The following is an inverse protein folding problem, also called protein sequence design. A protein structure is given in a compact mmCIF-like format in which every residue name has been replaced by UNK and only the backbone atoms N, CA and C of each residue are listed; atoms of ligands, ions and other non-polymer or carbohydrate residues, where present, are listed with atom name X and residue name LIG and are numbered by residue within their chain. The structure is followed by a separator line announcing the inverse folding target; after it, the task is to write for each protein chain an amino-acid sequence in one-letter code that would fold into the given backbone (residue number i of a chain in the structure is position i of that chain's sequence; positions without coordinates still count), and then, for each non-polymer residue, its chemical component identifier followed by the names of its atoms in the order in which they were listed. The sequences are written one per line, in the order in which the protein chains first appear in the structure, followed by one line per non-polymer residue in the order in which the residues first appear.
data_IF_148472623133
#
_entry.id   IF_148472623133
#
_cell.length_a   1.000
_cell.length_b   1.000
_cell.length_c   1.000
_cell.angle_alpha   90.00
_cell.angle_beta   90.00
_cell.angle_gamma   90.00
#
_symmetry.space_group_name_H-M   'P 1'
#
loop_
_entity.id
_entity.type
_entity.pdbx_description
1 polymer ?
#
# COMPACT_ATOMS: atom_id res chain seq x y z
N UNK A 1 -26.53 30.04 -6.58
CA UNK A 1 -26.10 29.71 -4.71
C UNK A 1 -25.24 28.96 -4.39
N UNK A 2 -24.58 28.96 -3.76
CA UNK A 2 -23.12 27.96 -3.32
C UNK A 2 -24.16 26.89 -2.74
N UNK A 3 -23.53 25.72 -2.93
CA UNK A 3 -23.74 24.43 -2.43
C UNK A 3 -23.37 24.35 -1.65
N UNK A 4 -23.76 24.51 -0.13
CA UNK A 4 -23.56 24.89 1.25
C UNK A 4 -23.59 23.00 1.43
N UNK A 5 -21.96 22.45 1.21
CA UNK A 5 -21.56 21.42 1.65
C UNK A 5 -21.59 21.02 3.51
N UNK A 6 -22.24 20.11 3.46
CA UNK A 6 -22.33 20.06 5.23
C UNK A 6 -21.69 19.63 6.13
N UNK A 7 -20.39 19.42 6.90
CA UNK A 7 -19.54 19.15 7.46
C UNK A 7 -19.96 18.64 8.35
N UNK A 8 -19.06 17.19 8.54
CA UNK A 8 -18.96 16.28 9.32
C UNK A 8 -18.01 16.16 10.40
N UNK A 9 -18.25 16.35 11.66
CA UNK A 9 -17.19 16.48 12.77
C UNK A 9 -17.29 15.42 13.67
N UNK A 10 -15.92 15.02 14.01
CA UNK A 10 -16.17 13.85 14.91
C UNK A 10 -16.23 14.23 16.87
N UNK A 11 -17.22 13.72 17.10
CA UNK A 11 -17.47 14.03 18.30
C UNK A 11 -16.46 14.18 19.82
N UNK A 12 -15.73 13.64 19.65
CA UNK A 12 -14.54 13.48 20.78
C UNK A 12 -13.46 14.19 20.16
N UNK A 13 -12.80 14.72 19.26
CA UNK A 13 -11.87 16.10 19.18
C UNK A 13 -12.10 17.32 18.04
N UNK A 14 -13.55 17.62 17.79
CA UNK A 14 -14.15 18.74 16.48
C UNK A 14 -13.52 18.80 15.52
N UNK A 15 -12.57 17.84 15.05
CA UNK A 15 -12.12 17.51 13.71
C UNK A 15 -13.11 17.14 12.76
N UNK A 16 -13.40 18.02 11.60
CA UNK A 16 -13.65 17.68 10.64
C UNK A 16 -13.63 16.19 9.83
N UNK A 17 -13.81 15.55 9.57
CA UNK A 17 -13.85 14.42 8.85
C UNK A 17 -14.06 13.99 7.82
N UNK A 18 -14.95 14.48 7.44
CA UNK A 18 -16.24 14.52 5.92
C UNK A 18 -16.61 15.27 6.15
N UNK A 19 -18.16 15.19 4.85
CA UNK A 19 -18.87 16.15 4.41
C UNK A 19 -19.98 15.00 3.84
N UNK A 20 -21.11 15.84 3.66
CA UNK A 20 -22.28 15.79 3.27
C UNK A 20 -22.29 16.24 1.74
N UNK A 21 -22.17 15.59 0.48
CA UNK A 21 -22.81 15.73 -0.79
C UNK A 21 -24.08 16.58 -0.98
N UNK A 22 -23.98 17.62 -2.21
CA UNK A 22 -25.58 17.63 -2.32
C UNK A 22 -25.87 16.42 -3.12
N UNK A 23 -27.34 16.48 -3.22
CA UNK A 23 -28.02 15.57 -4.07
C UNK A 23 -27.46 15.93 -6.02
N UNK A 24 -27.40 15.04 -6.54
CA UNK A 24 -26.94 15.16 -8.18
C UNK A 24 -28.64 15.89 -8.25
N UNK A 25 -29.06 17.21 -9.30
CA UNK A 25 -29.71 17.37 -10.31
C UNK A 25 -29.97 16.49 -11.01
N UNK A 26 -30.97 16.06 -11.53
CA UNK A 26 -31.32 15.43 -12.77
C UNK A 26 -30.67 13.65 -12.81
N UNK A 27 -29.82 13.10 -11.49
CA UNK A 27 -29.64 12.14 -11.52
C UNK A 27 -30.99 10.67 -10.77
N UNK A 28 -30.15 9.65 -10.73
CA UNK A 28 -31.45 8.93 -9.52
C UNK A 28 -31.35 9.43 -8.42
N UNK A 29 -32.43 9.28 -7.58
CA UNK A 29 -32.43 9.49 -6.19
C UNK A 29 -31.00 8.55 -5.65
N UNK A 30 -30.46 9.55 -4.95
CA UNK A 30 -29.13 9.26 -4.13
C UNK A 30 -29.83 9.28 -2.69
N UNK A 31 -29.44 7.91 -1.35
CA UNK A 31 -29.64 7.73 0.19
C UNK A 31 -28.63 8.86 0.28
N UNK A 32 -29.39 9.24 1.73
CA UNK A 32 -28.30 9.92 2.70
C UNK A 32 -26.66 9.49 2.78
N UNK A 33 -26.51 7.71 3.42
CA UNK A 33 -25.62 7.36 2.99
C UNK A 33 -24.82 7.22 2.24
N UNK A 34 -25.15 7.34 0.80
CA UNK A 34 -24.31 7.25 -0.49
C UNK A 34 -23.83 8.73 -0.30
N UNK A 35 -24.39 9.98 0.34
CA UNK A 35 -23.80 10.96 -0.18
C UNK A 35 -22.99 11.60 0.90
N UNK A 36 -22.83 11.01 1.83
CA UNK A 36 -21.75 10.73 3.01
C UNK A 36 -20.30 10.40 2.44
N UNK A 37 -19.18 11.55 2.77
CA UNK A 37 -18.05 11.12 2.26
C UNK A 37 -17.44 11.93 3.54
N UNK A 38 -16.68 10.73 3.66
CA UNK A 38 -15.27 10.90 4.54
C UNK A 38 -14.06 11.35 4.34
N UNK A 39 -13.13 12.29 4.85
CA UNK A 39 -11.87 12.39 4.68
C UNK A 39 -11.04 11.72 5.03
N UNK A 40 -9.84 11.32 4.39
CA UNK A 40 -8.78 10.44 4.77
C UNK A 40 -8.19 10.50 5.66
N UNK A 41 -8.62 10.80 6.22
CA UNK A 41 -7.37 11.09 7.49
C UNK A 41 -7.85 9.72 8.84
N UNK A 42 -6.57 9.41 9.33
CA UNK A 42 -6.53 8.43 10.64
C UNK A 42 -7.26 9.39 11.97
N UNK A 43 -7.78 8.63 12.61
CA UNK A 43 -8.06 8.92 14.11
C UNK A 43 -7.86 8.68 14.63
N UNK A 44 -7.33 8.33 16.07
CA UNK A 44 -6.69 7.28 17.05
C UNK A 44 -8.03 6.53 17.67
N UNK A 45 -7.42 5.22 17.56
CA UNK A 45 -8.35 4.32 17.98
C UNK A 45 -8.98 4.45 19.44
N UNK A 46 -7.86 5.14 20.58
CA UNK A 46 -8.59 5.11 21.56
C UNK A 46 -9.77 6.52 21.85
N UNK A 47 -10.19 6.98 20.90
CA UNK A 47 -10.47 7.61 20.86
C UNK A 47 -12.69 7.32 20.40
N UNK A 48 -12.80 6.17 19.69
CA UNK A 48 -14.30 5.87 19.91
C UNK A 48 -14.85 5.21 20.67
N UNK A 49 -16.18 5.26 20.98
CA UNK A 49 -16.70 5.14 21.75
C UNK A 49 -17.15 3.51 21.45
N UNK A 50 -16.88 2.49 22.61
CA UNK A 50 -17.70 1.37 22.18
C UNK A 50 -18.62 0.89 23.04
N UNK A 51 -19.54 1.22 22.60
CA UNK A 51 -20.61 1.42 23.62
C UNK A 51 -21.82 0.10 22.53
N UNK A 52 -22.56 -0.69 23.73
CA UNK A 52 -23.08 -2.04 23.06
C UNK A 52 -22.36 -3.01 21.97
N UNK A 53 -21.90 -3.91 22.09
CA UNK A 53 -21.39 -4.86 21.41
C UNK A 53 -20.24 -5.64 20.72
N UNK A 54 -19.25 -5.13 21.32
CA UNK A 54 -18.13 -5.35 20.61
C UNK A 54 -17.69 -4.46 19.71
N UNK A 55 -18.43 -3.94 18.54
CA UNK A 55 -18.38 -3.25 17.51
C UNK A 55 -18.00 -1.54 18.11
N UNK A 56 -16.64 -1.27 17.42
CA UNK A 56 -16.07 0.25 18.24
C UNK A 56 -17.10 1.26 16.86
N UNK A 57 -17.38 2.26 17.43
CA UNK A 57 -18.21 3.24 16.90
C UNK A 57 -17.58 4.86 16.98
N UNK A 58 -17.82 5.41 16.07
CA UNK A 58 -17.12 6.83 16.34
C UNK A 58 -18.61 7.62 15.96
N UNK A 59 -18.89 8.59 16.79
CA UNK A 59 -20.41 9.47 17.53
C UNK A 59 -19.32 11.02 16.23
N UNK A 60 -20.45 10.65 14.99
CA UNK A 60 -19.85 12.36 14.12
C UNK A 60 -21.35 12.76 13.93
N UNK A 61 -20.80 14.34 14.21
CA UNK A 61 -21.52 15.58 14.75
C UNK A 61 -21.83 16.02 12.98
N UNK A 62 -23.87 16.31 12.92
CA UNK A 62 -23.62 17.44 11.31
C UNK A 62 -24.43 18.68 12.30
N UNK A 63 -23.62 19.53 11.62
CA UNK A 63 -24.39 21.21 11.84
C UNK A 63 -24.66 21.67 10.77
N UNK A 64 -25.88 22.19 10.09
CA UNK A 64 -26.08 22.48 8.91
C UNK A 64 -27.42 23.62 9.16
N UNK A 65 -27.60 24.65 8.34
CA UNK A 65 -28.70 25.86 8.56
C UNK A 65 -29.72 25.30 7.43
N UNK A 66 -31.28 25.05 8.25
CA UNK A 66 -32.41 25.16 7.33
C UNK A 66 -33.52 25.90 7.95
N UNK A 67 -33.71 26.87 7.27
CA UNK A 67 -34.99 27.52 7.23
C UNK A 67 -34.11 28.76 8.52
N UNK A 68 -32.66 29.08 8.49
CA UNK A 68 -32.41 29.87 9.18
C UNK A 68 -32.35 29.93 10.64
N UNK A 69 -32.35 28.22 11.03
CA UNK A 69 -32.29 27.82 12.06
C UNK A 69 -31.30 26.79 11.46
N UNK A 70 -29.85 26.50 12.99
CA UNK A 70 -29.06 25.77 13.11
C UNK A 70 -29.99 24.12 13.99
N UNK A 71 -29.51 23.54 12.68
CA UNK A 71 -29.90 21.83 12.86
C UNK A 71 -28.71 21.42 13.12
N UNK A 72 -29.00 20.06 14.18
CA UNK A 72 -27.91 19.33 14.53
C UNK A 72 -28.36 17.73 14.31
N UNK A 73 -26.93 17.00 13.62
CA UNK A 73 -27.63 15.38 13.89
C UNK A 73 -26.56 14.76 14.51
N UNK A 74 -26.53 13.58 15.49
CA UNK A 74 -25.74 12.28 15.46
C UNK A 74 -25.83 11.22 15.04
N UNK A 75 -24.52 10.94 14.16
CA UNK A 75 -24.91 9.66 13.63
C UNK A 75 -23.50 8.77 14.53
N UNK A 76 -23.62 7.69 14.59
CA UNK A 76 -23.14 6.30 14.98
C UNK A 76 -22.86 5.54 13.83
N UNK A 77 -21.22 6.01 13.54
CA UNK A 77 -20.52 5.40 12.39
C UNK A 77 -19.35 3.96 12.76
N UNK A 78 -20.01 2.97 12.73
CA UNK A 78 -19.68 1.27 13.05
C UNK A 78 -18.02 1.80 12.13
N UNK A 79 -16.99 0.81 12.93
CA UNK A 79 -15.60 1.57 12.70
C UNK A 79 -14.79 0.76 11.47
N UNK A 80 -15.88 0.60 10.38
CA UNK A 80 -15.00 1.23 9.37
C UNK A 80 -13.78 2.22 8.64
N UNK A 81 -14.45 3.14 9.02
CA UNK A 81 -13.77 4.68 8.93
C UNK A 81 -12.13 4.18 10.04
N UNK A 82 -11.97 3.35 10.60
CA UNK A 82 -10.61 3.02 11.09
C UNK A 82 -9.80 3.15 10.30
N UNK A 83 -10.29 2.66 8.87
CA UNK A 83 -9.28 2.47 7.92
C UNK A 83 -9.30 3.70 6.50
N UNK A 84 -10.29 4.50 6.51
CA UNK A 84 -11.04 5.20 5.64
C UNK A 84 -11.36 4.24 4.03
N UNK A 85 -11.56 3.40 4.38
CA UNK A 85 -11.96 2.05 3.39
C UNK A 85 -13.03 3.01 2.05
N UNK A 86 -12.41 3.53 1.41
CA UNK A 86 -13.87 3.74 0.33
C UNK A 86 -13.36 3.28 -1.26
N UNK A 87 -14.28 3.34 -2.02
CA UNK A 87 -13.58 2.64 -3.66
C UNK A 87 -12.39 3.42 -4.19
N UNK A 88 -11.39 2.34 -4.53
CA UNK A 88 -10.17 2.72 -4.81
C UNK A 88 -9.11 2.87 -3.42
N UNK A 89 -9.42 2.27 -2.34
CA UNK A 89 -8.47 2.68 -1.52
C UNK A 89 -7.87 1.04 -1.69
N UNK A 90 -6.51 0.92 -1.39
CA UNK A 90 -5.61 0.03 -1.06
C UNK A 90 -5.22 -0.56 -0.08
N UNK A 91 -4.81 -1.79 0.04
CA UNK A 91 -4.42 -2.64 1.03
C UNK A 91 -3.45 -3.75 0.47
N UNK A 92 -2.92 -4.10 1.58
CA UNK A 92 -1.78 -5.37 1.60
C UNK A 92 -2.30 -6.08 2.55
N UNK A 93 -2.56 -7.49 2.01
CA UNK A 93 -2.88 -8.48 2.72
C UNK A 93 -2.00 -9.89 3.20
N UNK A 94 -2.37 -10.89 3.43
CA UNK A 94 -1.67 -11.96 3.31
C UNK A 94 -1.39 -12.15 1.91
N UNK A 95 -2.16 -12.38 1.10
CA UNK A 95 -2.04 -12.77 -0.72
C UNK A 95 -1.82 -11.92 -1.32
N UNK A 96 -1.02 -10.46 -1.07
CA UNK A 96 -0.96 -9.45 -1.73
C UNK A 96 -1.65 -8.25 -1.55
N UNK A 97 -1.15 -7.33 -2.63
CA UNK A 97 -1.74 -5.91 -2.48
C UNK A 97 -3.01 -6.27 -3.67
N UNK A 98 -4.08 -5.18 -3.13
CA UNK A 98 -5.35 -5.46 -3.73
C UNK A 98 -5.84 -3.37 -3.56
N UNK A 99 -7.52 -3.55 -4.65
CA UNK A 99 -7.80 -2.32 -4.61
C UNK A 99 -9.24 -2.37 -4.49
N UNK A 100 -9.82 -1.62 -3.10
CA UNK A 100 -11.02 -1.66 -3.39
C UNK A 100 -12.06 -0.93 -4.41
N UNK A 101 -13.05 -2.07 -5.16
CA UNK A 101 -13.50 -1.72 -6.32
C UNK A 101 -15.06 -1.54 -5.88
N UNK A 102 -15.49 -2.05 -4.87
CA UNK A 102 -17.11 -1.86 -4.69
C UNK A 102 -17.26 -2.51 -2.89
N UNK A 103 -18.28 -0.84 -2.23
CA UNK A 103 -18.69 -1.63 -0.75
C UNK A 103 -20.11 -2.16 -0.68
N UNK A 104 -20.34 -3.10 -0.25
CA UNK A 104 -21.84 -4.03 -0.51
C UNK A 104 -22.68 -3.59 0.78
N UNK A 105 -23.66 -4.01 0.83
CA UNK A 105 -24.63 -3.37 1.78
C UNK A 105 -24.33 -3.97 3.47
N UNK A 106 -23.60 -5.05 3.10
CA UNK A 106 -23.65 -6.21 4.55
C UNK A 106 -22.36 -5.63 5.07
N UNK A 107 -21.39 -4.32 4.85
CA UNK A 107 -20.78 -3.40 5.09
C UNK A 107 -19.24 -4.06 4.55
N UNK A 108 -18.88 -5.52 3.72
CA UNK A 108 -18.11 -5.76 3.16
C UNK A 108 -17.88 -5.43 2.09
N UNK A 109 -16.78 -5.35 1.24
CA UNK A 109 -15.97 -4.95 0.38
C UNK A 109 -15.74 -6.06 -0.81
N UNK A 110 -15.56 -5.53 -1.98
CA UNK A 110 -15.11 -6.59 -3.34
C UNK A 110 -14.20 -5.71 -3.67
N UNK A 111 -12.32 -6.59 -3.71
CA UNK A 111 -11.63 -5.97 -3.60
C UNK A 111 -11.05 -7.10 -5.00
N UNK A 112 -9.86 -6.32 -5.79
CA UNK A 112 -9.57 -6.53 -7.02
C UNK A 112 -7.41 -6.53 -6.26
N UNK A 113 -7.55 -8.24 -6.32
CA UNK A 113 -5.94 -8.37 -6.91
C UNK A 113 -5.20 -7.54 -7.55
N UNK A 114 -3.95 -6.67 -7.12
CA UNK A 114 -3.13 -6.48 -8.05
C UNK A 114 -2.56 -7.40 -9.10
N UNK A 115 -2.36 -7.34 -10.63
CA UNK A 115 -2.08 -8.47 -11.49
C UNK A 115 -2.91 -9.52 -11.51
N UNK A 116 -4.29 -9.68 -10.65
CA UNK A 116 -4.38 -10.59 -10.74
C UNK A 116 -5.84 -10.54 -12.27
N UNK A 117 -6.66 -12.28 -12.96
CA UNK A 117 -7.18 -11.43 -13.55
C UNK A 117 -8.63 -10.77 -14.20
N UNK A 118 -8.49 -9.82 -13.37
CA UNK A 118 -9.92 -8.94 -12.90
C UNK A 118 -10.66 -9.28 -11.67
N UNK A 119 -10.41 -10.85 -11.46
CA UNK A 119 -11.77 -11.24 -10.37
C UNK A 119 -11.57 -10.24 -8.99
N UNK A 120 -12.81 -9.83 -9.01
CA UNK A 120 -12.61 -9.37 -7.23
C UNK A 120 -13.06 -10.39 -6.51
N UNK A 121 -12.71 -10.17 -5.18
CA UNK A 121 -12.76 -11.47 -3.67
C UNK A 121 -14.11 -10.59 -2.77
N UNK A 122 -14.66 -11.36 -2.24
CA UNK A 122 -15.39 -11.02 -1.00
C UNK A 122 -14.62 -10.37 -0.18
N UNK A 123 -14.23 -9.37 0.83
CA UNK A 123 -13.13 -8.68 1.45
C UNK A 123 -13.56 -7.73 2.79
N UNK A 124 -12.60 -8.46 3.98
CA UNK A 124 -13.77 -7.42 4.96
C UNK A 124 -12.14 -7.27 6.15
N UNK A 125 -11.88 -5.78 5.67
CA UNK A 125 -10.34 -5.11 6.06
C UNK A 125 -10.51 -4.74 7.26
N UNK A 126 -9.88 -5.88 8.19
CA UNK A 126 -9.51 -5.72 9.56
C UNK A 126 -8.17 -5.84 9.93
N UNK A 127 -7.91 -4.79 11.42
CA UNK A 127 -6.55 -4.55 11.43
C UNK A 127 -5.56 -6.20 11.94
N UNK A 128 -5.81 -7.05 11.72
CA UNK A 128 -5.59 -8.31 11.95
C UNK A 128 -5.04 -9.06 10.41
N UNK A 129 -5.82 -8.59 9.44
CA UNK A 129 -5.77 -9.36 8.06
C UNK A 129 -5.64 -7.94 6.57
N UNK A 130 -5.67 -6.69 7.34
CA UNK A 130 -5.16 -5.87 5.88
C UNK A 130 -4.10 -4.60 6.67
N UNK A 131 -3.24 -3.95 5.90
CA UNK A 131 -2.86 -2.95 6.04
C UNK A 131 -3.32 -2.08 5.20
N UNK A 132 -2.94 -0.47 5.31
CA UNK A 132 -3.35 0.33 4.19
C UNK A 132 -2.13 0.57 3.61
N UNK A 133 -1.94 0.71 2.45
CA UNK A 133 -0.69 1.08 1.87
C UNK A 133 -1.20 2.43 0.56
N UNK A 134 0.01 3.10 0.24
CA UNK A 134 -0.06 3.89 -0.69
C UNK A 134 -0.73 3.72 -1.79
N UNK A 135 -1.58 4.48 -3.10
CA UNK A 135 -2.17 4.84 -3.95
C UNK A 135 -0.68 5.11 -5.02
N UNK A 136 0.24 4.74 -5.52
CA UNK A 136 1.10 5.24 -6.64
C UNK A 136 0.02 5.71 -7.89
N UNK A 137 0.40 6.74 -8.11
CA UNK A 137 -0.46 7.71 -8.81
C UNK A 137 0.74 8.52 -9.91
N UNK A 138 1.30 7.94 -10.83
CA UNK A 138 2.12 8.47 -11.63
C UNK A 138 1.90 8.88 -13.54
N UNK A 139 2.04 10.55 -13.29
CA UNK A 139 2.09 11.00 -14.73
C UNK A 139 2.72 10.09 -15.86
N UNK A 140 1.78 10.27 -16.84
CA UNK A 140 2.65 9.86 -18.04
C UNK A 140 4.43 10.44 -18.48
N UNK A 141 5.00 9.61 -19.06
CA UNK A 141 6.64 10.00 -19.18
C UNK A 141 7.43 10.02 -17.75
N UNK A 142 6.64 9.55 -16.47
CA UNK A 142 7.47 9.25 -15.56
C UNK A 142 8.50 8.03 -15.64
N UNK A 143 9.41 7.71 -15.50
CA UNK A 143 10.85 6.84 -15.24
C UNK A 143 10.31 6.37 -14.38
N UNK A 144 10.39 4.53 -13.97
CA UNK A 144 10.33 3.94 -12.84
C UNK A 144 11.03 2.95 -13.56
N UNK A 145 11.74 1.68 -11.90
CA UNK A 145 12.44 0.59 -12.07
C UNK A 145 11.15 0.20 -11.51
N UNK A 146 11.20 -1.20 -12.88
CA UNK A 146 10.19 -2.02 -12.53
C UNK A 146 10.41 -3.48 -11.88
N UNK A 147 10.08 -4.40 -10.95
CA UNK A 147 10.41 -5.85 -10.58
C UNK A 147 9.70 -6.38 -11.86
N UNK A 148 9.86 -6.87 -12.86
CA UNK A 148 9.43 -7.69 -13.73
C UNK A 148 9.57 -9.21 -14.33
N UNK A 149 8.94 -10.13 -13.66
CA UNK A 149 9.68 -11.82 -13.80
C UNK A 149 10.63 -11.92 -13.21
N UNK A 150 10.96 -11.50 -11.97
CA UNK A 150 12.15 -11.51 -11.00
C UNK A 150 13.15 -10.57 -11.50
N UNK A 151 12.94 -9.73 -12.06
CA UNK A 151 14.02 -9.28 -13.25
C UNK A 151 13.94 -7.52 -13.10
N UNK A 152 14.86 -6.68 -12.04
CA UNK A 152 14.76 -5.42 -12.42
C UNK A 152 14.15 -4.97 -14.26
N UNK A 153 13.62 -4.18 -14.30
CA UNK A 153 13.56 -3.13 -15.77
C UNK A 153 13.52 -1.76 -15.90
N UNK A 154 13.83 -0.94 -16.48
CA UNK A 154 13.57 0.25 -16.71
C UNK A 154 11.88 0.53 -17.34
N UNK A 155 11.28 1.27 -17.03
CA UNK A 155 9.59 1.70 -17.35
C UNK A 155 9.51 2.43 -17.41
N UNK A 156 8.80 2.97 -18.55
CA UNK A 156 8.34 4.38 -18.84
C UNK A 156 6.70 4.73 -18.85
N UNK A 157 6.07 5.33 -17.71
CA UNK A 157 4.47 5.22 -17.50
C UNK A 157 3.95 5.67 -18.91
N UNK A 158 2.99 5.13 -19.93
CA UNK A 158 2.56 5.81 -20.98
C UNK A 158 0.88 6.16 -20.35
N UNK A 159 0.23 5.90 -19.44
CA UNK A 159 -1.63 6.21 -19.03
C UNK A 159 -1.34 5.81 -17.59
N UNK A 160 -2.18 6.20 -16.45
CA UNK A 160 -2.66 6.10 -15.27
C UNK A 160 -4.09 5.61 -15.67
N UNK A 161 -4.33 4.44 -15.18
CA UNK A 161 -6.31 3.86 -15.81
C UNK A 161 -7.51 4.97 -14.76
N UNK A 162 -6.86 5.52 -13.61
CA UNK A 162 -7.85 6.77 -13.19
C UNK A 162 -8.22 5.37 -11.90
N UNK A 163 -8.76 5.82 -10.75
CA UNK A 163 -9.07 5.53 -9.36
C UNK A 163 -9.58 4.32 -9.24
N UNK A 164 -10.66 4.38 -10.24
CA UNK A 164 -11.74 3.21 -10.16
C UNK A 164 -10.41 1.50 -10.38
N UNK A 165 -9.54 2.13 -11.36
CA UNK A 165 -8.37 0.79 -11.53
C UNK A 165 -6.91 0.90 -10.58
N UNK A 166 -7.55 1.10 -9.48
CA UNK A 166 -6.42 1.55 -8.48
C UNK A 166 -5.06 2.13 -8.56
N UNK A 167 -3.97 1.24 -8.98
CA UNK A 167 -2.69 2.32 -9.28
C UNK A 167 -2.45 1.13 -10.24
N UNK A 168 -3.11 0.90 -11.12
CA UNK A 168 -3.18 0.40 -12.84
C UNK A 168 -2.47 1.39 -13.70
N UNK A 169 -1.51 1.30 -14.20
CA UNK A 169 -0.89 1.76 -15.29
C UNK A 169 -0.61 1.12 -16.32
N UNK A 170 -0.46 1.29 -17.59
CA UNK A 170 0.03 1.16 -18.96
C UNK A 170 1.49 1.56 -18.92
N UNK A 171 2.35 0.51 -19.02
CA UNK A 171 4.01 1.39 -19.21
C UNK A 171 4.35 0.77 -20.53
N UNK A 172 5.66 1.40 -20.63
CA UNK A 172 6.56 0.61 -22.19
C UNK A 172 7.62 0.22 -21.12
N UNK A 173 8.45 -1.03 -20.94
CA UNK A 173 9.33 -1.59 -20.78
C UNK A 173 10.27 -1.94 -21.65
N UNK A 174 11.43 -1.33 -21.81
CA UNK A 174 12.59 -1.30 -21.82
C UNK A 174 13.80 -2.60 -21.32
N UNK A 175 15.06 -3.12 -21.50
CA UNK A 175 15.71 -3.89 -21.25
C UNK A 175 15.31 -5.30 -21.02
N UNK A 176 14.31 -5.78 -22.07
CA UNK A 176 13.61 -7.30 -21.94
C UNK A 176 15.00 -8.09 -23.05
N UNK A 177 15.29 -9.15 -22.85
CA UNK A 177 16.56 -10.25 -23.33
C UNK A 177 16.35 -10.31 -24.86
N UNK A 178 15.07 -9.74 -25.23
CA UNK A 178 15.23 -9.91 -26.47
C UNK A 178 15.18 -8.11 -27.47
N UNK A 179 15.82 -6.89 -26.51
CA UNK A 179 15.90 -5.93 -27.03
C UNK A 179 14.31 -5.36 -27.47
N UNK A 180 13.56 -5.76 -27.65
CA UNK A 180 12.13 -5.40 -27.69
C UNK A 180 11.63 -4.56 -26.44
N UNK A 181 11.05 -3.18 -27.11
CA UNK A 181 10.16 -2.83 -26.04
C UNK A 181 8.46 -3.63 -26.05
N UNK A 182 8.09 -3.39 -24.42
CA UNK A 182 6.93 -3.60 -24.50
C UNK A 182 5.67 -3.05 -23.89
N UNK A 183 4.39 -2.60 -24.35
CA UNK A 183 3.54 -2.54 -23.02
C UNK A 183 2.91 -3.11 -22.68
N UNK A 184 2.54 -2.65 -21.41
CA UNK A 184 1.90 -3.95 -20.28
C UNK A 184 0.90 -2.89 -19.70
N UNK A 185 -0.42 -3.46 -19.02
CA UNK A 185 -1.00 -2.61 -18.16
C UNK A 185 -0.48 -3.25 -17.02
N UNK A 186 0.05 -2.61 -16.01
CA UNK A 186 0.40 -3.53 -14.46
C UNK A 186 0.11 -2.78 -13.17
N UNK A 187 -0.11 -3.29 -12.34
CA UNK A 187 -1.07 -2.42 -11.11
C UNK A 187 0.22 -2.93 -10.35
N UNK A 188 0.48 -1.21 -9.91
CA UNK A 188 1.62 -0.78 -9.14
C UNK A 188 1.09 -0.65 -7.69
N UNK A 189 2.38 -1.32 -7.44
CA UNK A 189 2.49 -1.27 -5.51
C UNK A 189 4.20 -1.17 -5.19
N UNK A 190 4.17 -0.83 -3.41
CA UNK A 190 5.65 -0.88 -2.91
C UNK A 190 6.30 -1.92 -3.51
N UNK A 191 6.09 -3.48 -3.87
CA UNK A 191 6.35 -4.19 -4.11
C UNK A 191 7.68 -4.41 -5.47
N UNK A 192 6.59 -3.44 -6.37
CA UNK A 192 6.94 -4.38 -7.55
C UNK A 192 7.32 -2.68 -8.23
N UNK A 193 8.13 -1.55 -7.28
CA UNK A 193 8.15 -0.93 -7.96
C UNK A 193 9.00 0.23 -7.30
N UNK A 194 10.03 1.32 -7.89
CA UNK A 194 10.54 2.50 -7.39
C UNK A 194 10.26 3.65 -8.55
N UNK A 195 10.25 4.79 -8.02
CA UNK A 195 11.00 5.74 -9.03
C UNK A 195 11.99 5.69 -9.18
N UNK A 196 12.51 5.88 -10.30
CA UNK A 196 14.15 6.44 -10.80
C UNK A 196 14.47 7.63 -10.12
N UNK A 197 14.47 7.88 -8.94
CA UNK A 197 14.87 9.57 -8.54
C UNK A 197 16.56 9.63 -8.06
N UNK A 198 17.03 8.44 -8.29
CA UNK A 198 18.56 8.81 -7.84
C UNK A 198 19.42 8.03 -9.19
N UNK A 199 18.68 7.67 -9.72
CA UNK A 199 19.63 6.53 -10.63
C UNK A 199 19.18 6.78 -12.18
N UNK A 200 19.66 7.16 -13.24
CA UNK A 200 19.16 7.05 -14.82
C UNK A 200 18.86 5.90 -15.03
N UNK A 201 19.41 4.70 -14.86
CA UNK A 201 18.63 3.53 -15.40
C UNK A 201 18.67 2.72 -14.22
N UNK A 202 17.93 1.52 -14.41
CA UNK A 202 17.92 0.33 -13.50
C UNK A 202 19.40 -0.68 -13.91
N UNK A 203 20.12 -0.35 -15.09
CA UNK A 203 21.58 -0.92 -15.29
C UNK A 203 22.77 -0.20 -14.06
N UNK A 204 22.09 1.04 -14.13
CA UNK A 204 23.09 2.37 -12.62
C UNK A 204 22.92 1.70 -11.96
N UNK A 205 21.27 1.52 -11.25
CA UNK A 205 21.09 0.98 -10.32
C UNK A 205 21.94 -0.58 -9.86
N UNK A 206 21.84 -1.26 -10.57
CA UNK A 206 21.95 -2.77 -10.39
C UNK A 206 24.10 -2.34 -10.04
N UNK A 207 24.66 -1.98 -11.19
CA UNK A 207 26.64 -1.71 -10.94
C UNK A 207 26.18 -0.92 -9.46
N UNK A 208 25.45 0.18 -8.88
CA UNK A 208 25.70 0.55 -7.85
C UNK A 208 25.38 -0.34 -6.44
N UNK A 209 24.58 -0.80 -6.87
CA UNK A 209 23.97 -2.24 -5.97
C UNK A 209 25.10 -3.46 -5.93
N UNK A 210 25.70 -3.67 -6.80
CA UNK A 210 26.74 -4.73 -6.33
C UNK A 210 28.37 -4.16 -6.46
N UNK A 211 28.37 -3.11 -6.76
CA UNK A 211 29.33 -1.98 -6.02
C UNK A 211 29.58 -2.25 -4.51
N UNK A 212 28.22 -1.65 -3.96
CA UNK A 212 28.01 -1.50 -2.29
C UNK A 212 27.96 -2.85 -2.17
N UNK A 213 27.35 -4.14 -2.48
CA UNK A 213 27.37 -5.38 -2.00
C UNK A 213 28.52 -5.93 -2.03
N UNK A 214 29.73 -5.77 -2.73
CA UNK A 214 31.35 -5.98 -2.17
C UNK A 214 31.87 -5.21 -1.31
N UNK A 215 31.64 -4.19 -1.50
CA UNK A 215 32.09 -3.45 -0.19
C UNK A 215 31.72 -3.99 0.99
N UNK A 216 30.53 -4.32 1.31
CA UNK A 216 29.44 -4.24 2.70
C UNK A 216 30.56 -5.92 3.00
N UNK A 217 30.80 -6.73 2.10
CA UNK A 217 31.21 -8.28 1.92
C UNK A 217 32.63 -7.72 2.92
N UNK A 218 33.23 -6.58 2.10
CA UNK A 218 34.76 -6.37 2.31
C UNK A 218 34.68 -6.06 3.65
N UNK A 219 33.70 -5.68 4.10
CA UNK A 219 34.09 -4.36 5.32
C UNK A 219 33.75 -5.72 6.45
N UNK A 220 33.01 -6.44 6.17
CA UNK A 220 32.04 -7.86 7.21
C UNK A 220 33.12 -8.65 6.61
N UNK A 221 34.24 -9.14 6.15
CA UNK A 221 34.71 -9.92 5.40
C UNK A 221 35.43 -10.89 6.99
N UNK A 222 35.64 -10.04 7.80
CA UNK A 222 36.65 -10.31 9.22
C UNK A 222 35.96 -9.92 10.25
N UNK A 223 36.12 -10.68 11.38
CA UNK A 223 35.77 -10.44 12.92
C UNK A 223 36.62 -10.52 13.82
N UNK A 224 37.36 -9.54 14.62
CA UNK A 224 38.47 -9.65 15.68
C UNK A 224 37.46 -10.12 16.73
N UNK A 225 38.71 -11.76 17.04
CA UNK A 225 38.19 -12.66 17.89
C UNK A 225 39.05 -12.53 19.23
N UNK A 226 38.33 -12.19 20.40
CA UNK A 226 38.89 -11.22 21.49
C UNK A 226 39.67 -12.28 22.51
N UNK A 227 38.81 -13.84 22.14
CA UNK A 227 40.25 -14.54 22.61
C UNK A 227 41.93 -14.70 22.21
N UNK A 228 41.63 -15.13 21.18
CA UNK A 228 43.11 -14.74 20.56
C UNK A 228 43.86 -13.24 19.99
N UNK A 229 43.09 -12.83 19.85
CA UNK A 229 43.31 -11.10 19.50
C UNK A 229 43.25 -11.13 17.88
N UNK A 230 42.87 -12.30 17.11
CA UNK A 230 43.52 -12.56 15.62
C UNK A 230 42.27 -11.93 14.75
N UNK A 231 42.21 -11.70 13.98
CA UNK A 231 41.70 -10.79 12.97
C UNK A 231 40.56 -12.56 12.11
N UNK A 232 39.87 -13.02 12.38
CA UNK A 232 39.20 -13.95 11.45
C UNK A 232 38.36 -13.78 10.45
N UNK A 233 38.99 -14.33 9.55
CA UNK A 233 37.52 -14.34 8.21
C UNK A 233 36.33 -15.24 8.89
N UNK A 234 35.09 -14.17 8.47
CA UNK A 234 33.89 -14.97 8.51
C UNK A 234 33.22 -15.98 7.57
N UNK A 235 33.95 -16.36 6.29
CA UNK A 235 33.73 -16.99 5.57
C UNK A 235 34.41 -18.50 6.06
N UNK A 236 35.41 -18.50 7.08
CA UNK A 236 35.58 -19.95 7.72
C UNK A 236 35.28 -20.10 9.08
N UNK A 237 34.52 -19.35 9.44
CA UNK A 237 33.59 -19.20 10.76
C UNK A 237 32.19 -19.95 10.81
N UNK A 238 31.64 -20.14 9.27
CA UNK A 238 30.87 -21.10 9.28
C UNK A 238 31.03 -22.46 9.90
N UNK A 239 31.08 -22.56 11.15
CA UNK A 239 31.12 -24.28 11.64
C UNK A 239 29.71 -24.42 11.05
N UNK A 240 29.63 -25.37 10.49
CA UNK A 240 28.48 -25.98 9.67
C UNK A 240 28.27 -27.27 11.41
N UNK A 241 27.23 -26.87 11.90
CA UNK A 241 26.08 -27.52 12.42
C UNK A 241 25.67 -28.25 11.78
N UNK A 242 27.09 -29.37 11.03
CA UNK A 242 26.89 -30.87 10.10
C UNK A 242 26.40 -31.94 11.33
N UNK A 243 25.49 -32.53 11.52
CA UNK A 243 25.15 -33.82 12.37
C UNK A 243 26.42 -34.64 11.97
N UNK A 244 27.33 -35.53 12.71
CA UNK A 244 28.50 -35.97 12.78
C UNK A 244 28.83 -36.97 11.95
N UNK A 245 28.22 -37.16 10.71
CA UNK A 245 28.47 -37.94 9.99
C UNK A 245 29.49 -38.24 8.73
N UNK A 246 29.18 -36.81 8.37
CA UNK A 246 30.39 -36.73 6.93
C UNK A 246 31.65 -35.96 7.14
N UNK A 247 32.57 -36.15 7.46
CA UNK A 247 33.52 -35.40 7.72
C UNK A 247 34.72 -36.41 6.67
N UNK A 248 35.39 -35.88 5.47
CA UNK A 248 36.32 -36.85 4.88
C UNK A 248 37.74 -36.45 5.18
N UNK A 249 38.35 -37.49 5.72
CA UNK A 249 39.72 -37.23 5.93
C UNK A 249 40.67 -35.82 5.42
N UNK A 250 41.60 -35.13 6.46
CA UNK A 250 42.12 -34.70 6.31
C UNK A 250 43.62 -34.43 5.22
N UNK A 251 43.65 -33.80 3.59
CA UNK A 251 44.58 -34.30 3.34
C UNK A 251 45.79 -33.22 3.76
N UNK A 252 46.81 -33.61 4.24
CA UNK A 252 48.39 -32.92 4.83
C UNK A 252 48.87 -32.31 3.34
N UNK A 253 48.91 -31.04 4.40
CA UNK A 253 49.96 -29.90 2.93
C UNK A 253 51.08 -30.80 2.89
N UNK A 254 51.90 -30.32 1.67
CA UNK A 254 53.62 -30.23 2.07
C UNK A 254 54.24 -29.52 2.63
#
# INVERSE_FOLDING_TARGET
HSSTQVELTAAFNLQCVGHVRPEAKGGPKESFATRVEFLNEWLPWHSQSVDRGDIPTLKVLLKWIANGQHQTASLLVSPWMAYGCSIGARFKTKDGYGTVSKIREDDTCDMRYDNADGKTVAFEPLLENATRVARAEYKANTKLMLLHEGRCVDALVLKYAGFQHGSRHRLRMSGLQAGGESEQDIDLNESNHCKLTLFPSCARYEEARGLYCTKVLEKHATVRDQATGQTLSIQYQHAFLLKDDEQPPPSEPP
#
